data_IF_142834276843
#
_entry.id   IF_142834276843
#
_cell.length_a   1.000
_cell.length_b   1.000
_cell.length_c   1.000
_cell.angle_alpha   90.00
_cell.angle_beta   90.00
_cell.angle_gamma   90.00
#
_symmetry.space_group_name_H-M   'P 1'
#
loop_
_entity.id
_entity.type
_entity.pdbx_description
1 polymer ?
#
# COMPACT_ATOMS: atom_id res chain seq x y z
N UNK A 1 -16.40 -10.84 10.64
CA UNK A 1 -16.47 -11.41 9.08
C UNK A 1 -15.15 -12.34 8.66
N UNK A 2 -15.01 -13.09 8.77
CA UNK A 2 -13.50 -13.62 8.38
C UNK A 2 -13.58 -14.10 6.49
N UNK A 3 -13.34 -13.23 6.00
CA UNK A 3 -13.11 -13.67 4.44
C UNK A 3 -11.63 -14.20 4.46
N UNK A 4 -11.19 -15.65 4.67
CA UNK A 4 -10.28 -16.36 4.27
C UNK A 4 -10.77 -17.24 2.93
N UNK A 5 -9.41 -17.92 1.92
CA UNK A 5 -9.71 -18.92 1.16
C UNK A 5 -10.97 -19.65 1.27
N UNK A 6 -12.00 -20.00 0.79
CA UNK A 6 -12.75 -20.97 1.08
C UNK A 6 -12.18 -22.53 1.09
N UNK A 7 -12.91 -22.49 2.40
CA UNK A 7 -12.73 -23.88 3.09
C UNK A 7 -12.98 -25.07 2.76
N UNK A 8 -12.54 -26.27 2.21
CA UNK A 8 -13.22 -27.30 1.60
C UNK A 8 -12.15 -28.89 2.61
N UNK A 9 -13.38 -29.38 2.26
CA UNK A 9 -12.83 -30.97 2.79
C UNK A 9 -11.71 -31.43 2.13
N UNK A 10 -10.79 -31.72 2.33
CA UNK A 10 -9.50 -32.57 1.49
C UNK A 10 -9.67 -33.48 0.23
N UNK A 11 -10.55 -34.32 0.66
CA UNK A 11 -11.71 -35.40 -0.25
C UNK A 11 -12.30 -35.11 -1.14
N UNK A 12 -13.15 -33.72 -1.27
CA UNK A 12 -13.88 -33.08 -2.14
C UNK A 12 -13.13 -33.00 -3.80
N UNK A 13 -14.12 -33.84 -4.46
CA UNK A 13 -13.49 -33.42 -5.86
C UNK A 13 -13.45 -32.21 -6.29
N UNK A 14 -14.19 -30.93 -6.25
CA UNK A 14 -14.18 -29.61 -6.21
C UNK A 14 -12.37 -28.93 -6.26
N UNK A 15 -11.76 -29.74 -5.20
CA UNK A 15 -10.42 -29.26 -4.90
C UNK A 15 -9.39 -29.13 -5.66
N UNK A 16 -9.59 -30.45 -6.71
CA UNK A 16 -8.44 -30.53 -7.95
C UNK A 16 -9.05 -29.36 -8.87
N UNK A 17 -10.31 -29.72 -9.24
CA UNK A 17 -11.44 -28.28 -10.17
C UNK A 17 -10.77 -27.21 -10.14
N UNK A 18 -11.31 -26.74 -8.80
CA UNK A 18 -10.44 -25.50 -8.77
C UNK A 18 -9.17 -25.13 -8.74
N UNK A 19 -8.37 -26.04 -7.69
CA UNK A 19 -6.85 -25.76 -8.43
C UNK A 19 -6.51 -25.65 -9.80
N UNK A 20 -7.07 -26.34 -10.35
CA UNK A 20 -6.70 -26.52 -12.01
C UNK A 20 -6.98 -24.82 -12.62
N UNK A 21 -8.17 -24.19 -12.23
CA UNK A 21 -8.60 -22.97 -12.61
C UNK A 21 -8.37 -21.77 -11.63
N UNK A 22 -6.53 -22.16 -11.31
CA UNK A 22 -6.09 -21.32 -10.35
C UNK A 22 -6.85 -20.56 -9.14
N UNK A 23 -8.27 -21.08 -8.73
CA UNK A 23 -8.79 -20.85 -7.40
C UNK A 23 -8.03 -21.53 -6.45
N UNK A 24 -7.78 -20.65 -5.43
CA UNK A 24 -6.85 -20.76 -4.59
C UNK A 24 -7.54 -21.68 -3.55
N UNK A 25 -7.48 -22.69 -2.85
CA UNK A 25 -8.35 -23.58 -2.08
C UNK A 25 -7.08 -24.29 -1.34
N UNK A 26 -7.76 -24.26 0.02
CA UNK A 26 -7.27 -24.45 1.40
C UNK A 26 -7.91 -25.75 2.06
N UNK A 27 -6.46 -25.91 2.42
CA UNK A 27 -6.91 -27.81 3.32
C UNK A 27 -7.28 -27.62 5.10
N UNK A 28 -8.26 -27.77 5.28
CA UNK A 28 -9.13 -27.82 6.65
C UNK A 28 -7.65 -27.73 7.78
N UNK A 29 -6.88 -28.36 7.59
CA UNK A 29 -5.26 -28.46 8.95
C UNK A 29 -4.76 -26.92 8.87
N UNK A 30 -4.39 -27.02 7.15
CA UNK A 30 -4.00 -25.20 7.24
C UNK A 30 -4.78 -24.29 7.49
N UNK A 31 -5.60 -24.37 7.35
CA UNK A 31 -6.77 -23.03 7.77
C UNK A 31 -6.68 -22.98 9.29
N UNK A 32 -6.55 -24.32 9.98
CA UNK A 32 -6.91 -23.94 11.52
C UNK A 32 -5.25 -23.21 12.19
N UNK A 33 -4.18 -23.69 11.62
CA UNK A 33 -2.81 -23.28 11.77
C UNK A 33 -2.29 -22.19 11.49
N UNK A 34 -2.93 -21.38 11.06
CA UNK A 34 -2.47 -19.92 10.16
C UNK A 34 -2.70 -19.15 11.32
N UNK A 35 -1.39 -19.11 11.75
CA UNK A 35 -1.08 -17.40 13.16
C UNK A 35 -0.90 -15.94 11.48
N UNK A 36 -2.35 -15.61 10.70
CA UNK A 36 -1.96 -14.43 9.69
C UNK A 36 -2.15 -12.64 10.63
N UNK A 37 -0.63 -12.73 10.55
CA UNK A 37 -0.45 -11.76 11.16
C UNK A 37 -0.90 -10.30 10.64
N UNK A 38 -1.03 -9.30 11.31
CA UNK A 38 -1.50 -7.78 10.00
C UNK A 38 -0.47 -7.85 9.05
N UNK A 39 -1.12 -7.27 7.94
CA UNK A 39 -0.26 -6.28 7.18
C UNK A 39 0.32 -5.13 7.44
N UNK A 40 1.46 -4.71 7.35
CA UNK A 40 2.05 -3.33 7.04
C UNK A 40 2.12 -2.65 5.71
N UNK A 41 1.55 -1.77 5.54
CA UNK A 41 0.91 -1.22 4.40
C UNK A 41 1.67 0.38 4.76
N UNK A 42 2.34 0.92 3.60
CA UNK A 42 2.82 2.00 3.20
C UNK A 42 2.49 2.92 2.52
N UNK A 43 2.00 4.11 3.12
CA UNK A 43 1.43 5.61 1.52
C UNK A 43 1.61 6.64 1.36
N UNK A 44 2.62 6.77 0.38
CA UNK A 44 3.11 7.54 0.41
C UNK A 44 1.84 8.73 -0.62
N UNK A 45 1.36 9.61 0.24
CA UNK A 45 -0.22 10.63 -0.11
C UNK A 45 0.80 11.67 -0.94
N UNK A 46 1.07 12.01 -1.95
CA UNK A 46 1.45 13.16 -2.80
C UNK A 46 0.27 14.09 -3.56
N UNK A 47 -0.83 13.91 -3.00
CA UNK A 47 -2.37 14.40 -3.43
C UNK A 47 -2.17 15.50 -2.78
N UNK A 48 -2.94 16.86 -3.25
CA UNK A 48 -3.13 18.01 -2.23
C UNK A 48 -4.24 17.66 -1.62
N UNK A 49 -5.24 17.12 -1.51
CA UNK A 49 -6.35 16.66 -1.03
C UNK A 49 -5.86 15.72 0.00
N UNK A 50 -5.52 15.80 1.33
CA UNK A 50 -4.55 14.55 1.40
C UNK A 50 -5.76 13.88 2.44
N UNK A 51 -6.66 14.56 3.72
CA UNK A 51 -7.62 13.84 3.87
C UNK A 51 -8.64 13.29 3.10
N UNK A 52 -9.37 13.78 1.89
CA UNK A 52 -9.40 13.16 1.18
C UNK A 52 -9.69 11.89 0.96
N UNK A 53 -8.42 12.47 0.38
CA UNK A 53 -7.44 10.79 -0.32
C UNK A 53 -7.21 9.34 1.06
N UNK A 54 -7.26 9.90 2.26
CA UNK A 54 -7.21 9.13 3.06
C UNK A 54 -8.09 8.39 3.37
N UNK A 55 -9.62 9.17 3.16
CA UNK A 55 -11.10 8.43 3.43
C UNK A 55 -11.13 7.57 2.23
N UNK A 56 -10.51 7.66 0.98
CA UNK A 56 -11.14 6.94 0.19
C UNK A 56 -10.18 5.93 -0.18
N UNK A 57 -9.09 5.87 0.09
CA UNK A 57 -8.16 4.84 0.37
C UNK A 57 -8.43 3.78 1.52
N UNK A 58 -8.89 4.30 3.02
CA UNK A 58 -9.30 3.62 3.78
C UNK A 58 -10.38 2.60 3.89
N UNK A 59 -11.20 3.61 2.63
CA UNK A 59 -12.86 2.99 2.54
C UNK A 59 -12.76 1.74 1.82
N UNK A 60 -11.49 1.92 0.83
CA UNK A 60 -11.14 0.68 -0.40
C UNK A 60 -10.17 -0.80 0.58
N UNK A 61 -9.57 0.06 1.49
CA UNK A 61 -8.64 -1.18 2.35
C UNK A 61 -9.59 -1.71 3.30
N UNK A 62 -10.44 -1.49 3.86
CA UNK A 62 -11.53 -2.02 4.97
C UNK A 62 -12.62 -2.83 4.36
N UNK A 63 -12.03 -2.96 3.33
CA UNK A 63 -13.27 -4.35 2.60
C UNK A 63 -12.43 -5.51 2.62
N UNK A 64 -11.73 -5.87 3.42
CA UNK A 64 -10.61 -6.95 3.79
C UNK A 64 -10.87 -7.48 5.14
N UNK A 65 -11.20 -9.05 5.68
CA UNK A 65 -10.91 -9.43 6.62
C UNK A 65 -9.43 -9.53 7.56
N UNK A 66 -8.68 -8.86 6.72
CA UNK A 66 -7.22 -9.19 6.92
C UNK A 66 -6.93 -7.29 7.73
N UNK A 67 -6.27 -7.51 8.94
CA UNK A 67 -5.81 -6.85 9.60
C UNK A 67 -4.64 -5.86 8.64
N UNK A 68 -4.92 -4.47 8.55
CA UNK A 68 -4.06 -3.68 7.87
C UNK A 68 -3.60 -2.33 8.95
N UNK A 69 -1.92 -2.34 9.25
CA UNK A 69 -1.53 -1.00 9.73
C UNK A 69 -0.82 -0.51 8.66
N UNK A 70 -1.58 1.07 8.66
CA UNK A 70 -0.90 1.89 7.65
C UNK A 70 -0.47 2.41 8.66
N UNK A 71 0.95 3.09 7.51
CA UNK A 71 2.28 4.13 7.77
C UNK A 71 1.79 5.04 6.87
N UNK A 72 1.32 6.49 7.48
CA UNK A 72 1.27 7.16 5.89
C UNK A 72 2.66 8.53 6.25
N UNK A 73 3.06 8.48 4.82
CA UNK A 73 3.84 9.22 4.15
C UNK A 73 4.09 10.54 3.32
N UNK A 74 4.85 11.42 4.01
CA UNK A 74 4.88 12.38 3.27
C UNK A 74 6.60 12.66 2.43
N UNK A 75 6.29 13.81 1.47
CA UNK A 75 7.61 13.94 1.11
C UNK A 75 8.12 15.27 2.00
N UNK A 76 9.22 15.53 2.62
CA UNK A 76 9.84 16.21 3.63
C UNK A 76 10.24 16.96 2.62
N UNK A 77 10.55 17.17 1.17
CA UNK A 77 11.05 18.35 0.25
C UNK A 77 9.84 19.47 -0.37
N UNK A 78 8.77 18.72 0.14
CA UNK A 78 7.10 19.61 -0.49
C UNK A 78 6.58 19.70 0.58
N UNK A 79 6.17 21.55 0.38
CA UNK A 79 5.24 21.95 1.12
C UNK A 79 3.66 21.75 0.90
N UNK A 80 2.85 20.93 1.67
CA UNK A 80 1.94 21.07 1.50
C UNK A 80 0.67 21.95 1.35
N UNK A 81 0.01 22.46 0.77
CA UNK A 81 -0.50 23.73 0.72
C UNK A 81 -2.46 23.43 1.34
N UNK A 82 -2.98 22.34 1.61
CA UNK A 82 -4.20 21.74 1.82
C UNK A 82 -4.57 21.06 3.02
N UNK A 83 -2.93 21.10 4.16
CA UNK A 83 -3.28 20.38 5.14
C UNK A 83 -2.59 20.98 5.99
N UNK A 84 -3.10 21.20 7.09
CA UNK A 84 -2.52 21.97 8.74
C UNK A 84 -1.17 20.83 9.11
N UNK A 85 -0.40 21.85 9.47
CA UNK A 85 1.11 21.04 10.10
C UNK A 85 0.97 20.57 11.12
N UNK A 86 0.11 20.69 11.89
CA UNK A 86 -0.52 19.78 13.15
C UNK A 86 -0.85 18.51 12.69
N UNK A 87 -2.11 18.42 11.61
CA UNK A 87 -2.39 16.69 11.26
C UNK A 87 -1.16 15.86 10.41
N UNK A 88 -0.13 16.55 9.58
CA UNK A 88 1.09 16.22 9.43
C UNK A 88 2.13 15.49 10.48
N UNK A 89 2.87 16.53 11.25
CA UNK A 89 3.15 15.94 12.38
C UNK A 89 2.56 14.73 13.36
N UNK A 90 1.28 14.60 13.33
CA UNK A 90 0.87 13.91 14.04
C UNK A 90 0.46 12.07 13.55
N UNK A 91 0.26 12.13 12.03
CA UNK A 91 -0.12 11.33 11.36
C UNK A 91 0.56 10.64 10.48
N UNK A 92 1.52 11.70 10.17
CA UNK A 92 2.77 11.00 9.12
C UNK A 92 3.97 11.46 9.78
N UNK A 93 4.77 10.29 8.78
CA UNK A 93 6.01 10.25 9.14
C UNK A 93 6.83 10.45 7.35
N UNK A 94 8.14 11.03 7.67
CA UNK A 94 9.15 10.97 6.75
C UNK A 94 10.11 9.88 6.11
N UNK A 95 10.55 9.64 5.25
CA UNK A 95 11.27 8.89 4.30
C UNK A 95 12.60 8.50 5.70
N UNK A 96 13.09 9.18 5.72
CA UNK A 96 14.11 8.93 7.06
C UNK A 96 13.44 8.03 8.49
N UNK A 97 12.30 8.65 8.97
CA UNK A 97 11.99 7.85 9.65
C UNK A 97 11.76 6.15 9.52
N UNK A 98 11.17 5.89 8.23
CA UNK A 98 10.44 4.66 7.33
C UNK A 98 11.92 3.66 6.64
N UNK A 99 13.13 4.44 6.51
CA UNK A 99 14.01 3.85 5.54
C UNK A 99 14.88 2.35 6.41
N UNK A 100 14.72 2.15 7.85
CA UNK A 100 14.87 1.01 7.94
C UNK A 100 13.30 0.08 8.36
N UNK A 101 12.50 0.24 7.81
CA UNK A 101 11.17 -0.64 7.81
C UNK A 101 11.15 -1.49 7.01
N UNK A 102 10.12 -2.39 7.21
CA UNK A 102 10.02 -3.14 6.14
C UNK A 102 8.37 -3.45 5.80
N UNK A 103 7.87 -3.60 4.59
CA UNK A 103 6.47 -3.21 4.39
C UNK A 103 5.41 -4.76 3.22
N UNK A 104 4.30 -4.98 3.88
CA UNK A 104 3.90 -5.70 2.78
C UNK A 104 3.60 -5.29 1.69
N UNK A 105 2.88 -4.04 1.49
CA UNK A 105 2.96 -3.43 -0.08
C UNK A 105 2.78 -1.89 0.66
N UNK A 106 3.10 -0.94 -0.65
CA UNK A 106 3.51 0.35 -0.99
C UNK A 106 2.24 1.24 -1.95
N UNK A 107 1.63 2.20 -1.32
CA UNK A 107 0.77 2.75 -2.54
C UNK A 107 1.46 4.01 -2.22
N UNK A 108 1.69 4.46 -3.98
CA UNK A 108 1.64 5.99 -4.55
C UNK A 108 0.57 6.61 -4.67
N UNK A 109 0.19 7.78 -4.20
CA UNK A 109 -1.15 8.59 -5.19
C UNK A 109 -1.13 9.39 -6.43
N UNK A 110 -1.34 9.61 -6.78
CA UNK A 110 -1.23 10.29 -7.98
C UNK A 110 -1.06 12.07 -7.19
N UNK A 111 -0.92 12.83 -8.10
CA UNK A 111 -0.20 14.22 -8.14
C UNK A 111 -0.39 15.26 -8.88
N UNK A 112 -1.07 16.24 -8.69
CA UNK A 112 -1.19 16.94 -9.94
C UNK A 112 0.19 18.20 -10.36
N UNK A 113 0.99 17.05 -11.10
CA UNK A 113 2.03 17.67 -11.33
C UNK A 113 2.49 17.15 -13.34
N UNK A 114 1.15 16.43 -13.89
CA UNK A 114 1.68 15.83 -15.59
C UNK A 114 2.24 16.74 -16.11
N UNK A 115 2.13 18.29 -15.97
CA UNK A 115 2.75 18.93 -16.76
C UNK A 115 4.37 19.09 -16.95
N UNK A 116 4.65 18.62 -15.67
CA UNK A 116 5.74 19.33 -15.26
C UNK A 116 6.84 18.32 -15.96
N UNK A 117 8.08 18.52 -16.44
CA UNK A 117 9.08 17.40 -16.43
C UNK A 117 9.49 16.72 -14.98
N UNK A 118 10.09 15.62 -14.88
CA UNK A 118 9.85 14.91 -14.04
C UNK A 118 11.29 15.57 -13.04
N UNK A 119 12.14 16.18 -13.50
CA UNK A 119 13.38 16.84 -12.96
C UNK A 119 12.66 18.25 -12.14
N UNK A 120 11.75 18.88 -13.03
CA UNK A 120 11.17 19.87 -12.29
C UNK A 120 10.34 19.82 -11.28
N UNK A 121 9.93 18.56 -10.80
CA UNK A 121 9.05 18.23 -9.33
C UNK A 121 9.87 18.52 -8.33
N UNK A 122 9.71 19.20 -7.50
CA UNK A 122 10.41 19.81 -6.29
C UNK A 122 10.65 18.61 -5.39
N UNK A 123 9.85 17.80 -5.28
CA UNK A 123 10.43 16.40 -4.76
C UNK A 123 10.42 15.12 -5.45
N UNK A 124 10.87 15.33 -6.73
CA UNK A 124 11.76 14.30 -7.66
C UNK A 124 12.77 13.29 -6.84
N UNK A 125 13.77 14.53 -6.62
CA UNK A 125 14.99 13.38 -6.10
C UNK A 125 14.15 12.38 -4.91
N UNK A 126 13.56 13.05 -4.20
CA UNK A 126 12.64 12.24 -2.55
C UNK A 126 12.00 10.67 -3.36
N UNK A 127 11.38 11.51 -4.41
CA UNK A 127 10.76 10.04 -5.12
C UNK A 127 11.40 9.24 -5.74
N UNK A 128 12.59 8.90 -6.26
CA UNK A 128 13.28 8.40 -6.71
C UNK A 128 14.15 7.57 -5.67
N UNK A 129 14.84 8.08 -4.98
CA UNK A 129 14.99 7.64 -3.57
C UNK A 129 13.61 6.62 -2.35
N UNK A 130 12.96 6.81 -2.68
CA UNK A 130 11.70 6.04 -2.37
C UNK A 130 11.55 4.46 -2.82
N UNK A 131 11.77 5.14 -4.71
CA UNK A 131 10.93 3.81 -5.58
C UNK A 131 12.55 3.33 -5.47
N UNK A 132 13.57 3.46 -5.26
CA UNK A 132 14.21 2.63 -5.87
C UNK A 132 14.90 1.70 -4.33
N UNK A 133 14.56 2.54 -2.86
CA UNK A 133 14.32 1.99 -1.67
C UNK A 133 13.20 0.83 -1.69
N UNK A 134 12.37 0.71 -2.12
CA UNK A 134 11.18 -0.03 -1.99
C UNK A 134 11.42 -1.14 -2.82
N UNK A 135 11.76 -1.27 -3.62
CA UNK A 135 12.36 -2.49 -4.65
C UNK A 135 13.17 -3.59 -3.07
N UNK A 136 13.39 -2.97 -2.04
CA UNK A 136 14.43 -4.03 -0.84
C UNK A 136 13.60 -4.24 0.20
N UNK A 137 13.02 -3.45 0.34
CA UNK A 137 12.23 -3.18 1.51
C UNK A 137 10.65 -3.40 1.46
N UNK A 138 9.78 -2.99 0.52
CA UNK A 138 8.43 -4.06 -0.32
C UNK A 138 7.98 -4.75 -0.70
N UNK A 139 7.12 -5.57 -0.31
CA UNK A 139 7.10 -7.23 -0.92
C UNK A 139 6.36 -6.62 -2.26
N UNK A 140 5.40 -5.60 -2.35
CA UNK A 140 4.52 -5.02 -3.70
C UNK A 140 3.93 -3.77 -3.48
N UNK A 141 4.25 -3.21 -4.60
CA UNK A 141 3.65 -1.37 -4.90
C UNK A 141 2.87 -1.36 -6.10
N UNK A 142 1.94 -0.39 -5.48
CA UNK A 142 1.03 -0.28 -6.43
C UNK A 142 1.01 1.16 -6.37
N UNK A 143 1.16 1.43 -7.82
CA UNK A 143 1.60 3.36 -8.61
C UNK A 143 0.19 3.64 -9.14
N UNK A 144 -0.35 4.84 -8.77
CA UNK A 144 -2.00 5.49 -9.32
C UNK A 144 -1.89 6.90 -9.48
N UNK A 145 -2.05 6.91 -11.11
CA UNK A 145 -2.14 7.49 -12.36
C UNK A 145 -0.74 8.31 -12.16
N UNK A 146 -0.06 9.52 -12.22
CA UNK A 146 1.47 10.34 -11.82
C UNK A 146 1.94 9.31 -11.58
N UNK A 147 1.96 8.63 -10.35
CA UNK A 147 3.01 7.98 -9.43
C UNK A 147 3.61 6.52 -10.29
N UNK A 148 2.29 6.08 -11.54
CA UNK A 148 2.65 4.50 -12.39
C UNK A 148 3.31 5.68 -13.59
N UNK A 149 3.86 6.81 -13.96
CA UNK A 149 4.24 7.31 -14.96
C UNK A 149 5.53 7.36 -14.28
N UNK A 150 5.88 7.91 -13.09
CA UNK A 150 6.88 8.25 -12.20
C UNK A 150 7.79 6.76 -11.89
N UNK A 151 6.84 5.84 -11.97
CA UNK A 151 7.99 4.57 -11.39
C UNK A 151 8.11 3.59 -12.85
N UNK A 152 7.85 4.37 -13.72
CA UNK A 152 8.63 3.13 -15.01
C UNK A 152 10.14 3.64 -15.27
#
# INVERSE_FOLDING_TARGET
>A
MKILPIKIPNDLPASKILKDENIFVMDENRALTQQIRPLKLLILNIMPTKIVTETQLLRMLSNTPLQIEVDWIHMASHESKNISQEHLLAFYKTFDEIKENRYDGLIITGAPVERLEFEDVDYWQEMEKILEWSKRHVFSSFFICWASQAAL
#
